data_IF_489209236976
#
_entry.id   IF_489209236976
#
_cell.length_a   1.000
_cell.length_b   1.000
_cell.length_c   1.000
_cell.angle_alpha   90.00
_cell.angle_beta   90.00
_cell.angle_gamma   90.00
#
_symmetry.space_group_name_H-M   'P 1'
#
loop_
_entity.id
_entity.type
_entity.pdbx_description
1 polymer ?
#
# COMPACT_ATOMS: atom_id res chain seq x y z
N UNK A 1 -14.22 7.50 3.77
CA UNK A 1 -13.26 8.88 3.63
C UNK A 1 -12.33 8.75 5.05
N UNK A 2 -11.69 7.60 5.29
CA UNK A 2 -11.11 7.39 6.34
C UNK A 2 -9.77 8.29 6.71
N UNK A 3 -9.39 7.97 5.50
CA UNK A 3 -7.82 9.02 5.63
C UNK A 3 -7.40 10.21 5.98
N UNK A 4 -9.34 10.91 5.24
CA UNK A 4 -8.70 12.32 5.87
C UNK A 4 -8.30 13.04 6.50
N UNK A 5 -9.29 12.18 7.51
CA UNK A 5 -9.49 13.01 9.30
C UNK A 5 -8.45 12.41 10.07
N UNK A 6 -7.69 11.26 10.11
CA UNK A 6 -6.05 10.98 10.37
C UNK A 6 -5.11 12.01 10.02
N UNK A 7 -4.74 12.59 8.66
CA UNK A 7 -4.20 13.52 7.99
C UNK A 7 -4.53 14.92 8.77
N UNK A 8 -5.69 14.77 9.16
CA UNK A 8 -6.15 16.11 9.59
C UNK A 8 -5.94 16.55 11.78
N UNK A 9 -6.09 15.39 11.70
CA UNK A 9 -4.76 15.47 13.36
C UNK A 9 -3.72 15.81 13.24
N UNK A 10 -2.75 14.72 12.29
CA UNK A 10 -1.92 15.40 12.16
C UNK A 10 -1.14 16.70 12.35
N UNK A 11 -1.82 17.37 10.75
CA UNK A 11 -1.56 18.57 11.11
C UNK A 11 -1.95 19.62 11.95
N UNK A 12 -3.12 19.45 12.62
CA UNK A 12 -3.53 20.43 13.76
C UNK A 12 -2.36 19.33 15.16
N UNK A 13 -1.71 18.66 15.23
CA UNK A 13 -0.86 18.42 16.11
C UNK A 13 0.63 18.88 15.76
N UNK A 14 0.95 19.10 14.27
CA UNK A 14 2.16 19.94 14.01
C UNK A 14 2.89 18.56 13.45
N UNK A 15 2.78 17.27 13.45
CA UNK A 15 3.80 16.17 13.62
C UNK A 15 3.20 15.59 11.61
N UNK A 16 4.67 15.16 11.10
CA UNK A 16 4.84 14.86 10.16
C UNK A 16 4.58 13.37 9.74
N UNK A 17 4.13 13.13 9.14
CA UNK A 17 3.41 11.52 8.76
C UNK A 17 4.76 10.84 8.31
N UNK A 18 6.57 11.49 8.32
CA UNK A 18 7.62 11.01 8.02
C UNK A 18 7.69 10.63 9.54
N UNK A 19 7.56 11.36 10.88
CA UNK A 19 7.75 10.97 12.18
C UNK A 19 7.13 9.81 12.45
N UNK A 20 5.81 9.57 12.22
CA UNK A 20 5.01 8.76 12.35
C UNK A 20 5.58 7.13 11.61
N UNK A 21 6.36 7.28 10.72
CA UNK A 21 6.60 6.29 9.71
C UNK A 21 7.76 5.72 10.31
N UNK A 22 8.75 6.94 11.75
CA UNK A 22 9.84 6.30 12.07
C UNK A 22 9.42 6.05 13.38
N UNK A 23 8.37 6.14 14.07
CA UNK A 23 7.82 5.52 15.76
C UNK A 23 7.37 4.61 14.97
N UNK A 24 6.62 4.22 14.08
CA UNK A 24 6.34 2.95 13.83
C UNK A 24 7.10 2.05 13.22
N UNK A 25 8.28 1.88 12.90
CA UNK A 25 9.10 1.58 11.74
C UNK A 25 8.65 0.79 11.10
N UNK A 26 7.43 1.94 9.86
CA UNK A 26 7.10 1.98 8.73
C UNK A 26 7.77 2.43 7.88
N UNK A 27 7.67 1.68 6.17
CA UNK A 27 7.70 2.60 5.44
C UNK A 27 7.09 3.74 5.26
N UNK A 28 7.92 5.22 4.47
CA UNK A 28 6.75 5.89 4.40
C UNK A 28 5.50 5.82 3.82
N UNK A 29 5.75 5.09 2.55
CA UNK A 29 4.88 4.89 1.89
C UNK A 29 3.69 4.20 2.06
N UNK A 30 4.19 2.83 3.43
CA UNK A 30 2.72 2.15 4.02
C UNK A 30 2.02 3.38 4.85
N UNK A 31 2.70 4.82 5.15
CA UNK A 31 1.77 5.54 6.08
C UNK A 31 1.12 6.34 5.73
N UNK A 32 2.04 6.57 4.32
CA UNK A 32 1.10 7.47 3.10
C UNK A 32 -0.49 6.87 2.74
N UNK A 33 -0.22 5.79 2.20
CA UNK A 33 -1.35 5.31 2.16
C UNK A 33 -2.55 4.86 3.02
N UNK A 34 -1.96 4.38 4.37
CA UNK A 34 -2.93 4.65 5.80
C UNK A 34 -3.60 6.00 6.05
N UNK A 35 -2.71 6.89 5.84
CA UNK A 35 -3.69 8.16 6.29
C UNK A 35 -3.93 9.32 5.58
N UNK A 36 -3.70 9.27 4.20
CA UNK A 36 -4.30 9.92 2.79
C UNK A 36 -5.77 8.43 2.24
N UNK A 37 -5.21 7.34 2.51
CA UNK A 37 -6.59 6.63 1.48
C UNK A 37 -7.14 5.77 2.72
N UNK A 38 -6.69 5.24 3.84
CA UNK A 38 -7.20 4.73 5.12
C UNK A 38 -6.66 3.14 4.72
N UNK A 39 -5.71 2.59 3.85
CA UNK A 39 -5.62 1.54 3.35
C UNK A 39 -5.10 1.27 4.44
N UNK A 40 -5.65 -0.37 5.21
CA UNK A 40 -4.57 -0.61 5.94
C UNK A 40 -4.13 -2.25 5.82
N UNK A 41 -3.10 -2.42 6.15
CA UNK A 41 -2.74 -3.96 5.78
C UNK A 41 -3.23 -5.23 6.26
N UNK A 42 -3.59 -6.25 5.68
CA UNK A 42 -4.51 -7.52 6.08
C UNK A 42 -4.02 -8.04 7.15
N UNK A 43 -2.77 -8.20 7.78
CA UNK A 43 -2.15 -9.12 8.80
C UNK A 43 -2.07 -7.99 9.84
N UNK A 44 -1.57 -6.96 9.78
CA UNK A 44 -1.18 -6.48 11.79
C UNK A 44 -1.35 -4.81 11.14
N UNK A 45 -3.43 -4.92 10.55
CA UNK A 45 -4.20 -3.54 10.97
C UNK A 45 -3.98 -3.34 12.37
N UNK A 46 -4.23 -4.24 13.31
CA UNK A 46 -4.57 -3.78 14.73
C UNK A 46 -3.43 -3.62 15.07
N UNK A 47 -1.99 -4.43 15.48
CA UNK A 47 -0.82 -3.39 15.88
C UNK A 47 -0.69 -2.11 15.12
N UNK A 48 -0.97 -1.98 14.11
CA UNK A 48 -0.54 -0.79 13.80
C UNK A 48 -1.94 0.38 14.23
N UNK A 49 -2.95 0.08 14.46
CA UNK A 49 -4.12 0.97 15.37
C UNK A 49 -3.48 1.55 16.53
N UNK A 50 -2.88 0.11 17.69
CA UNK A 50 -2.49 0.40 18.45
C UNK A 50 -1.39 1.39 18.57
N UNK A 51 -0.55 1.52 17.82
CA UNK A 51 1.13 1.99 17.64
C UNK A 51 1.06 3.74 17.52
N UNK A 52 -0.48 3.52 16.16
CA UNK A 52 -0.30 4.93 15.98
C UNK A 52 -1.43 5.42 17.08
N UNK A 53 -2.22 4.76 17.38
CA UNK A 53 -3.09 5.71 18.97
C UNK A 53 -2.13 5.75 19.72
N UNK A 54 -1.01 5.21 20.28
CA UNK A 54 0.33 5.61 21.43
C UNK A 54 0.87 6.79 20.93
N UNK A 55 1.23 6.77 19.43
CA UNK A 55 2.09 7.97 18.97
C UNK A 55 0.99 9.04 19.16
N UNK A 56 -0.17 8.93 18.89
CA UNK A 56 -0.82 10.07 19.17
C UNK A 56 -1.21 10.64 20.26
N UNK A 57 -2.05 9.59 21.07
CA UNK A 57 -1.72 9.78 23.05
C UNK A 57 -0.19 10.78 23.49
N UNK A 58 0.97 10.16 22.76
CA UNK A 58 2.61 10.81 23.50
C UNK A 58 2.10 12.41 23.10
N UNK A 59 1.82 12.61 21.82
CA UNK A 59 1.32 14.25 21.15
C UNK A 59 0.51 15.04 22.07
N UNK A 60 -0.18 14.24 22.67
CA UNK A 60 -1.68 14.88 23.38
C UNK A 60 -2.76 15.47 22.70
N UNK A 61 -2.81 14.18 21.92
CA UNK A 61 -4.13 14.21 21.44
C UNK A 61 -5.45 13.30 22.32
N UNK A 62 -6.63 13.99 22.48
CA UNK A 62 -7.75 13.24 23.33
C UNK A 62 -7.95 12.00 22.48
N UNK A 63 -8.49 11.19 23.79
CA UNK A 63 -9.06 9.62 22.80
C UNK A 63 -10.03 9.85 21.93
N UNK A 64 -11.08 10.61 22.38
CA UNK A 64 -12.09 11.37 21.22
C UNK A 64 -11.86 11.26 19.83
N UNK A 65 -10.81 12.41 19.78
CA UNK A 65 -10.21 12.45 18.52
C UNK A 65 -9.49 10.96 17.76
N UNK A 66 -8.93 10.22 18.83
CA UNK A 66 -8.36 9.48 18.51
C UNK A 66 -9.11 8.41 17.90
N UNK A 67 -10.35 7.56 18.74
CA UNK A 67 -11.60 6.96 18.45
C UNK A 67 -11.91 7.66 17.19
N UNK A 68 -12.56 8.72 16.99
CA UNK A 68 -13.10 9.39 15.90
C UNK A 68 -12.35 8.80 14.61
N UNK A 69 -10.53 8.55 14.49
CA UNK A 69 -9.83 8.57 13.10
C UNK A 69 -10.20 6.99 13.10
N UNK A 70 -10.27 6.46 13.88
CA UNK A 70 -10.64 4.89 13.56
C UNK A 70 -12.10 4.59 13.24
N UNK A 71 -13.23 4.78 13.62
CA UNK A 71 -14.37 4.89 13.36
C UNK A 71 -15.48 5.02 12.45
N UNK A 72 -14.92 5.20 11.02
CA UNK A 72 -15.51 5.16 9.87
C UNK A 72 -15.54 4.11 9.05
N UNK A 73 -16.67 3.27 8.91
CA UNK A 73 -17.05 2.31 8.45
C UNK A 73 -15.99 1.44 7.01
N UNK A 74 -15.56 0.54 7.62
CA UNK A 74 -14.55 -0.56 6.68
C UNK A 74 -15.10 -0.46 5.04
N UNK A 75 -14.74 0.31 4.28
CA UNK A 75 -14.80 0.15 2.91
C UNK A 75 -13.92 -1.34 2.27
N UNK A 76 -14.64 -2.51 1.98
CA UNK A 76 -13.75 -3.35 1.65
C UNK A 76 -12.65 -2.89 0.90
N UNK A 77 -11.82 -3.11 0.91
CA UNK A 77 -10.08 -3.29 0.62
C UNK A 77 -10.75 -3.41 -1.14
N UNK A 78 -10.51 -2.19 -1.92
CA UNK A 78 -10.59 -3.46 -3.48
C UNK A 78 -9.19 -3.92 -3.39
N UNK A 79 -9.24 -5.07 -4.14
CA UNK A 79 -7.93 -5.46 -4.17
C UNK A 79 -7.08 -4.85 -5.34
N UNK A 80 -6.28 -4.19 -4.75
CA UNK A 80 -5.13 -3.78 -5.43
C UNK A 80 -4.39 -4.70 -5.44
N UNK A 81 -4.02 -5.46 -6.19
CA UNK A 81 -3.33 -6.57 -6.36
C UNK A 81 -1.68 -5.77 -6.83
N UNK A 82 -0.74 -5.96 -6.24
CA UNK A 82 0.70 -5.25 -6.20
C UNK A 82 0.97 -4.00 -5.77
N UNK A 83 1.50 -4.69 -4.45
CA UNK A 83 2.43 -4.23 -3.64
C UNK A 83 3.28 -5.11 -3.26
N UNK A 84 4.51 -5.43 -3.71
CA UNK A 84 6.01 -5.92 -3.45
C UNK A 84 6.40 -5.35 -2.65
N UNK A 85 6.26 -5.93 -1.26
CA UNK A 85 7.15 -5.56 -0.04
C UNK A 85 8.77 -5.40 -0.71
N UNK A 86 9.29 -4.89 -0.62
CA UNK A 86 10.98 -4.53 -0.68
C UNK A 86 11.39 -5.68 0.43
N UNK A 87 11.47 -7.02 0.30
CA UNK A 87 12.43 -7.77 0.62
C UNK A 87 12.17 -9.38 -0.35
N UNK A 88 11.92 -8.72 -1.75
CA UNK A 88 12.03 -9.76 -2.80
C UNK A 88 13.57 -10.45 -3.08
N UNK A 89 13.88 -11.56 -2.31
CA UNK A 89 15.08 -12.17 -2.51
C UNK A 89 15.80 -11.96 -4.47
N UNK A 90 16.63 -11.49 -4.28
CA UNK A 90 16.62 -11.07 -6.36
C UNK A 90 16.24 -11.98 -7.21
N UNK A 91 16.38 -13.73 -7.09
CA UNK A 91 15.73 -14.25 -7.60
C UNK A 91 14.26 -14.29 -7.85
N UNK A 92 13.39 -13.40 -7.16
CA UNK A 92 11.79 -13.34 -7.42
C UNK A 92 11.87 -12.42 -8.40
N UNK A 93 12.16 -11.17 -8.49
CA UNK A 93 12.35 -9.94 -9.46
C UNK A 93 12.73 -10.69 -11.13
N UNK A 94 13.40 -11.69 -11.22
CA UNK A 94 14.03 -12.13 -12.76
C UNK A 94 12.98 -12.89 -13.14
N UNK A 95 11.21 -13.16 -12.28
CA UNK A 95 10.50 -14.04 -13.06
C UNK A 95 9.75 -12.66 -13.73
N UNK A 96 9.95 -11.92 -15.15
CA UNK A 96 9.30 -11.41 -16.16
C UNK A 96 8.21 -12.23 -16.93
N UNK A 97 6.92 -12.16 -16.01
CA UNK A 97 5.78 -12.52 -16.61
C UNK A 97 5.77 -13.02 -17.49
N UNK A 98 5.34 -13.80 -18.56
CA UNK A 98 5.31 -14.54 -19.72
C UNK A 98 4.14 -13.74 -20.43
N UNK A 99 4.49 -12.59 -21.37
CA UNK A 99 3.62 -11.62 -21.76
C UNK A 99 3.52 -11.81 -23.06
N UNK A 100 2.17 -12.46 -24.07
CA UNK A 100 1.99 -13.12 -25.44
C UNK A 100 1.35 -11.72 -26.05
N UNK A 101 2.11 -11.59 -27.08
CA UNK A 101 1.85 -10.37 -28.59
C UNK A 101 0.21 -10.52 -28.46
N UNK A 102 -0.27 -9.50 -28.68
CA UNK A 102 -1.78 -9.54 -28.89
C UNK A 102 -2.02 -9.68 -30.30
N UNK A 103 -3.11 -10.26 -30.65
CA UNK A 103 -3.33 -10.54 -32.19
C UNK A 103 -3.00 -9.36 -33.33
N UNK A 104 -3.51 -8.03 -33.02
CA UNK A 104 -3.30 -6.77 -33.60
C UNK A 104 -1.58 -6.49 -33.84
N UNK A 105 -0.99 -6.69 -32.88
CA UNK A 105 0.80 -6.47 -32.96
C UNK A 105 1.18 -7.71 -33.49
N UNK A 106 0.51 -9.06 -33.48
CA UNK A 106 0.88 -9.86 -34.32
C UNK A 106 0.59 -9.71 -36.25
N UNK A 107 -0.36 -9.18 -36.05
CA UNK A 107 -0.59 -8.26 -37.82
C UNK A 107 0.22 -7.32 -38.09
N UNK A 108 0.55 -6.57 -37.09
CA UNK A 108 1.58 -5.39 -37.60
C UNK A 108 2.57 -5.56 -38.02
N UNK A 109 3.25 -6.60 -37.32
CA UNK A 109 4.62 -7.31 -37.26
C UNK A 109 4.79 -8.59 -38.12
N UNK A 110 3.44 -8.67 -39.02
CA UNK A 110 3.59 -9.97 -40.10
C UNK A 110 4.06 -10.90 -39.78
N UNK A 111 3.88 -11.37 -37.90
CA UNK A 111 4.71 -12.61 -37.35
C UNK A 111 4.17 -13.57 -37.59
N UNK A 112 4.15 -14.33 -38.28
CA UNK A 112 3.51 -16.03 -38.90
C UNK A 112 3.69 -16.90 -37.58
N UNK A 113 4.20 -16.95 -36.31
CA UNK A 113 4.31 -17.79 -35.38
C UNK A 113 4.55 -16.86 -34.40
N UNK A 114 4.44 -16.96 -33.14
CA UNK A 114 4.64 -16.55 -31.51
C UNK A 114 6.47 -16.73 -31.60
N UNK A 115 7.22 -15.56 -31.57
CA UNK A 115 8.55 -15.75 -31.89
C UNK A 115 8.87 -15.90 -29.98
N UNK A 116 8.23 -16.18 -28.94
CA UNK A 116 8.35 -16.91 -27.90
C UNK A 116 7.98 -18.13 -27.37
N UNK A 117 7.54 -18.58 -28.67
CA UNK A 117 7.31 -20.37 -28.47
C UNK A 117 7.83 -21.14 -28.50
N UNK A 118 8.19 -21.91 -27.45
CA UNK A 118 9.41 -22.56 -27.86
C UNK A 118 9.41 -23.59 -28.78
N UNK A 119 10.95 -23.63 -29.85
CA UNK A 119 11.14 -25.01 -30.62
C UNK A 119 10.83 -25.62 -29.90
N UNK A 120 9.90 -26.50 -30.53
CA UNK A 120 9.90 -27.96 -30.03
C UNK A 120 10.72 -28.88 -30.48
N UNK A 121 11.47 -29.18 -30.10
CA UNK A 121 12.89 -30.23 -29.85
C UNK A 121 12.16 -31.35 -30.32
#
# INVERSE_FOLDING_TARGET
MSGLYLKSILGGIGAKQSDLARSVFLSPATISQIVNHGLWPKKNASVLKVKITEFLREKGVGEVEVSAAFNTADKPSIAQSNQTNGNTSLEEVMLLKKHRLTQEARRAFKLLRDPFEEVRS
#
